data_IF_993503791096
#
_entry.id   IF_993503791096
#
_cell.length_a   1.000
_cell.length_b   1.000
_cell.length_c   1.000
_cell.angle_alpha   90.00
_cell.angle_beta   90.00
_cell.angle_gamma   90.00
#
_symmetry.space_group_name_H-M   'P 1'
#
loop_
_entity.id
_entity.type
_entity.pdbx_description
1 polymer ?
#
# COMPACT_ATOMS: atom_id res chain seq x y z
N UNK A 1 0.72 72.69 -0.10
CA UNK A 1 0.71 71.41 1.20
C UNK A 1 1.82 70.47 0.36
N UNK A 2 2.59 70.34 0.25
CA UNK A 2 3.98 69.26 0.25
C UNK A 2 3.35 68.01 1.20
N UNK A 3 2.96 67.07 0.45
CA UNK A 3 2.37 65.68 1.81
C UNK A 3 3.70 65.40 1.88
N UNK A 4 3.94 65.50 3.25
CA UNK A 4 4.56 64.79 4.16
C UNK A 4 5.20 63.08 3.81
N UNK A 5 5.93 63.38 3.22
CA UNK A 5 6.79 61.81 2.60
C UNK A 5 6.77 61.45 4.32
N UNK A 6 5.72 60.30 4.60
CA UNK A 6 6.41 59.28 5.95
C UNK A 6 7.38 58.57 5.90
N UNK A 7 8.38 59.03 5.98
CA UNK A 7 9.40 57.93 6.09
C UNK A 7 9.46 56.96 7.03
N UNK A 8 9.04 55.67 5.93
CA UNK A 8 8.72 54.50 6.75
C UNK A 8 10.11 53.74 7.39
N UNK A 9 10.28 54.12 9.02
CA UNK A 9 11.28 53.09 9.25
C UNK A 9 12.04 52.51 8.32
N UNK A 10 12.84 51.50 8.30
CA UNK A 10 13.50 50.68 7.88
C UNK A 10 13.71 49.91 9.09
N UNK A 11 13.20 48.60 8.63
CA UNK A 11 13.79 47.63 9.47
C UNK A 11 14.82 46.38 10.05
N UNK A 12 15.24 45.75 10.67
CA UNK A 12 16.26 45.25 11.04
C UNK A 12 16.11 43.58 10.77
N UNK A 13 17.16 43.36 10.00
CA UNK A 13 16.57 42.13 9.58
C UNK A 13 18.61 41.25 9.58
N UNK A 14 18.64 40.07 9.89
CA UNK A 14 19.63 39.45 10.10
C UNK A 14 20.68 38.94 8.22
N UNK A 15 21.71 39.44 8.31
CA UNK A 15 22.36 39.78 7.18
C UNK A 15 23.50 38.59 7.45
N UNK A 16 24.52 38.91 6.65
CA UNK A 16 25.82 37.64 6.83
C UNK A 16 26.19 37.48 8.28
N UNK A 17 25.77 35.86 8.37
CA UNK A 17 26.58 35.68 9.70
C UNK A 17 28.42 35.82 9.81
N UNK A 18 28.64 36.29 10.99
CA UNK A 18 29.87 36.51 10.99
C UNK A 18 30.45 36.58 12.44
N UNK A 19 31.63 36.25 12.83
CA UNK A 19 32.13 35.82 13.85
C UNK A 19 31.66 36.37 15.54
N UNK A 20 30.71 37.59 15.03
CA UNK A 20 29.96 37.81 16.47
C UNK A 20 28.67 37.86 16.14
N UNK A 21 27.90 37.08 15.30
CA UNK A 21 26.93 36.69 14.89
C UNK A 21 26.51 37.54 13.28
N UNK A 22 24.52 37.57 13.21
CA UNK A 22 24.48 38.18 12.58
C UNK A 22 24.78 39.56 12.11
N UNK A 23 25.25 40.16 11.08
CA UNK A 23 25.35 41.38 10.31
C UNK A 23 23.29 42.23 10.71
N UNK A 24 23.33 42.87 10.99
CA UNK A 24 21.91 43.74 10.77
C UNK A 24 21.98 44.87 9.57
N UNK A 25 20.98 43.86 8.54
CA UNK A 25 20.69 44.99 7.50
C UNK A 25 19.15 45.50 7.76
N UNK A 26 19.12 46.44 6.84
CA UNK A 26 17.72 47.70 7.30
C UNK A 26 16.98 47.60 5.79
N UNK A 27 15.78 46.90 5.88
CA UNK A 27 15.01 46.73 4.66
C UNK A 27 13.95 47.21 4.87
N UNK A 28 13.42 48.23 3.73
CA UNK A 28 12.64 49.11 3.84
C UNK A 28 11.17 48.58 3.08
N UNK A 29 10.34 47.81 3.90
CA UNK A 29 9.12 46.67 3.68
C UNK A 29 8.15 47.23 2.38
N UNK A 30 7.71 48.70 2.18
CA UNK A 30 6.76 49.46 1.74
C UNK A 30 7.21 49.78 0.35
N UNK A 31 8.85 49.50 -0.04
CA UNK A 31 9.19 49.65 -1.62
C UNK A 31 9.34 48.83 -2.36
N UNK A 32 8.83 47.52 -1.94
CA UNK A 32 9.39 45.93 -1.97
C UNK A 32 8.38 45.71 -3.11
N UNK A 33 8.94 45.48 -4.17
CA UNK A 33 7.87 44.63 -4.91
C UNK A 33 7.52 43.09 -4.34
N UNK A 34 6.00 42.45 -5.13
CA UNK A 34 5.45 40.82 -4.55
C UNK A 34 6.52 40.30 -4.37
N UNK A 35 7.28 39.97 -5.71
CA UNK A 35 8.66 38.79 -5.75
C UNK A 35 10.08 39.21 -4.96
N UNK A 36 10.13 40.92 -4.54
CA UNK A 36 11.09 40.81 -3.78
C UNK A 36 10.60 40.70 -2.51
N UNK A 37 9.31 40.24 -2.02
CA UNK A 37 8.92 40.35 -0.40
C UNK A 37 8.92 38.93 -0.27
N UNK A 38 8.63 38.04 -1.59
CA UNK A 38 8.74 36.45 -1.14
C UNK A 38 10.28 35.72 -1.12
N UNK A 39 10.90 36.58 -1.78
CA UNK A 39 13.01 36.14 -2.09
C UNK A 39 13.08 36.27 -0.68
N UNK A 40 12.89 37.35 0.09
CA UNK A 40 13.10 37.81 1.65
C UNK A 40 12.65 36.67 2.18
N UNK A 41 11.49 36.38 2.07
CA UNK A 41 10.70 35.26 2.90
C UNK A 41 11.30 33.88 2.84
N UNK A 42 11.89 33.57 1.74
CA UNK A 42 12.29 32.20 1.31
C UNK A 42 13.66 32.23 2.46
N UNK A 43 14.58 33.42 1.72
CA UNK A 43 16.07 33.51 2.90
C UNK A 43 15.72 33.67 4.21
N UNK A 44 14.93 34.27 4.56
CA UNK A 44 14.93 33.93 6.35
C UNK A 44 13.77 32.48 6.31
N UNK A 45 13.20 31.36 5.48
CA UNK A 45 13.04 30.08 5.70
C UNK A 45 11.21 30.27 5.81
N UNK A 46 10.82 31.44 5.94
CA UNK A 46 9.88 31.72 6.26
C UNK A 46 8.51 31.50 4.69
N UNK A 47 7.07 31.38 5.31
CA UNK A 47 6.13 30.90 4.25
C UNK A 47 6.34 32.14 3.16
N UNK A 48 6.67 31.55 2.21
CA UNK A 48 6.68 32.93 0.91
C UNK A 48 5.44 32.46 0.14
N UNK A 49 4.46 32.27 -0.11
CA UNK A 49 3.28 32.45 -0.76
C UNK A 49 1.61 33.22 0.38
N UNK A 50 1.30 34.11 -0.70
CA UNK A 50 0.16 34.71 -0.39
C UNK A 50 0.33 35.96 -0.95
N UNK A 51 -0.70 37.14 -0.66
CA UNK A 51 -0.99 38.40 -1.10
C UNK A 51 0.28 39.43 -0.53
N UNK A 52 0.72 40.57 -1.02
CA UNK A 52 1.67 41.04 -0.74
C UNK A 52 1.59 41.73 0.90
N UNK A 53 0.36 42.05 1.74
CA UNK A 53 0.00 42.37 2.49
C UNK A 53 0.17 41.02 3.76
N UNK A 54 0.22 40.29 3.36
CA UNK A 54 0.37 38.87 4.54
C UNK A 54 2.09 38.49 4.26
N UNK A 55 2.73 38.89 3.21
CA UNK A 55 4.09 39.36 3.15
C UNK A 55 5.14 39.69 3.75
N UNK A 56 4.74 41.60 3.64
CA UNK A 56 5.06 42.41 4.85
C UNK A 56 4.56 41.68 6.35
N UNK A 57 3.79 41.44 6.36
CA UNK A 57 3.31 41.05 8.22
C UNK A 57 4.31 40.21 8.22
N UNK A 58 4.17 38.86 7.62
CA UNK A 58 4.95 38.37 7.69
C UNK A 58 6.71 38.65 8.26
N UNK A 59 7.34 39.51 7.53
CA UNK A 59 8.60 39.86 7.41
C UNK A 59 8.30 40.61 8.49
N UNK A 60 7.60 41.36 8.97
CA UNK A 60 7.67 42.70 10.56
C UNK A 60 7.71 41.82 11.61
N UNK A 61 6.90 40.56 11.94
CA UNK A 61 6.70 40.00 12.89
C UNK A 61 8.06 39.21 13.05
N UNK A 62 8.48 39.00 11.99
CA UNK A 62 9.97 38.59 11.77
C UNK A 62 11.12 39.21 11.78
N UNK A 63 10.70 40.55 11.82
CA UNK A 63 12.25 41.48 12.15
C UNK A 63 11.73 42.04 14.09
N UNK A 64 10.84 41.66 14.35
CA UNK A 64 10.47 41.78 15.78
C UNK A 64 11.08 41.03 16.64
N UNK A 65 10.98 39.83 16.26
CA UNK A 65 11.81 38.47 16.94
C UNK A 65 13.00 37.75 16.78
N UNK A 66 13.86 38.81 17.50
CA UNK A 66 15.74 38.21 16.99
C UNK A 66 16.00 37.20 17.46
N UNK A 67 14.83 36.40 18.74
CA UNK A 67 15.68 34.78 18.79
C UNK A 67 15.19 34.29 17.38
N UNK A 68 14.06 34.44 16.72
CA UNK A 68 14.09 33.06 15.37
C UNK A 68 15.70 33.47 14.50
N UNK A 69 16.36 34.69 14.94
CA UNK A 69 17.45 34.65 14.05
C UNK A 69 18.44 33.66 13.84
N UNK A 70 18.38 33.40 15.23
CA UNK A 70 19.03 31.97 16.00
C UNK A 70 19.13 30.88 14.65
N UNK A 71 17.59 30.41 14.50
CA UNK A 71 17.29 29.32 13.83
C UNK A 71 17.94 29.07 11.87
N UNK A 72 18.34 30.44 11.85
CA UNK A 72 19.15 31.03 10.44
C UNK A 72 20.61 30.40 10.31
N UNK A 73 20.79 30.18 11.53
CA UNK A 73 22.71 29.25 11.48
C UNK A 73 22.68 28.35 11.13
N UNK A 74 23.63 28.33 9.69
CA UNK A 74 23.83 26.41 9.34
C UNK A 74 24.20 25.41 10.66
N UNK A 75 23.53 24.58 10.41
CA UNK A 75 23.45 23.67 11.79
C UNK A 75 22.84 23.63 13.14
N UNK A 76 22.35 24.91 13.39
CA UNK A 76 21.18 24.73 14.31
C UNK A 76 19.82 23.96 13.79
N UNK A 77 19.95 22.75 14.30
CA UNK A 77 18.96 21.82 14.14
C UNK A 77 17.99 22.24 15.39
N UNK A 78 16.57 22.37 15.12
CA UNK A 78 16.03 23.02 15.89
C UNK A 78 15.94 22.15 16.69
N UNK A 79 15.41 22.06 17.92
CA UNK A 79 15.21 21.43 18.85
C UNK A 79 13.78 20.66 18.75
N UNK A 80 14.14 19.31 18.67
CA UNK A 80 12.63 18.57 17.61
C UNK A 80 11.54 18.69 19.21
N UNK A 81 11.52 19.23 20.04
CA UNK A 81 10.80 19.46 21.30
C UNK A 81 11.02 21.27 21.43
N UNK A 82 10.18 21.78 20.75
CA UNK A 82 10.23 23.35 20.22
C UNK A 82 9.71 23.97 21.80
N UNK A 83 10.29 25.10 22.09
CA UNK A 83 9.87 25.77 22.98
C UNK A 83 8.34 25.23 23.91
N UNK A 84 7.89 24.41 24.45
CA UNK A 84 6.95 24.18 24.98
C UNK A 84 6.24 25.09 25.97
N UNK A 85 5.56 25.70 25.25
CA UNK A 85 4.96 27.31 25.78
C UNK A 85 3.56 26.53 26.92
N UNK A 86 3.73 26.84 27.99
CA UNK A 86 2.59 26.14 29.18
C UNK A 86 1.89 26.74 28.53
N UNK A 87 0.98 25.71 28.09
CA UNK A 87 -0.19 25.89 27.96
C UNK A 87 -1.30 25.80 29.31
N UNK A 88 -1.46 27.03 29.53
CA UNK A 88 -2.69 27.06 30.53
C UNK A 88 -3.70 26.71 31.04
N UNK A 89 -4.76 26.98 29.65
CA UNK A 89 -5.40 26.78 29.12
C UNK A 89 -6.28 25.57 28.32
N UNK A 90 -5.32 24.97 28.47
CA UNK A 90 -5.94 23.46 28.04
C UNK A 90 -5.16 22.16 28.40
N UNK A 91 -6.22 21.83 29.71
CA UNK A 91 -5.99 20.70 30.35
C UNK A 91 -6.30 19.48 29.37
N UNK A 92 -5.76 19.12 28.23
CA UNK A 92 -6.03 17.79 27.95
C UNK A 92 -5.41 16.69 28.73
N UNK A 93 -6.69 15.93 28.58
CA UNK A 93 -6.51 14.36 29.17
C UNK A 93 -5.62 13.59 29.68
N UNK A 94 -4.34 13.38 30.39
CA UNK A 94 -3.19 13.08 30.36
C UNK A 94 -3.61 11.51 29.60
N UNK A 95 -2.50 11.13 28.72
CA UNK A 95 -2.23 10.03 28.38
C UNK A 95 -2.23 8.90 29.27
N UNK A 96 -3.17 7.82 28.96
CA UNK A 96 -3.79 6.40 29.47
C UNK A 96 -2.34 5.94 30.19
N UNK A 97 -1.10 5.94 29.88
CA UNK A 97 0.15 5.89 30.57
C UNK A 97 0.33 6.40 31.47
N UNK A 98 0.15 7.69 31.17
CA UNK A 98 0.71 8.38 32.17
C UNK A 98 -0.08 8.76 33.88
N UNK A 99 -1.53 8.01 33.24
CA UNK A 99 -2.46 8.07 34.30
C UNK A 99 -1.93 6.17 35.26
N UNK A 100 -1.06 5.40 34.06
CA UNK A 100 -1.62 3.93 34.56
C UNK A 100 -0.16 4.25 35.64
N UNK A 101 1.22 5.08 35.03
CA UNK A 101 2.37 5.61 35.34
C UNK A 101 2.23 6.19 37.07
N UNK A 102 1.04 6.78 37.13
CA UNK A 102 0.41 7.70 38.32
C UNK A 102 -0.05 7.08 39.26
N UNK A 103 -1.07 5.95 38.54
CA UNK A 103 -1.51 4.91 39.28
C UNK A 103 -0.33 3.76 40.65
N UNK A 104 0.04 3.51 39.85
CA UNK A 104 1.39 2.48 39.53
C UNK A 104 2.68 3.12 40.79
N UNK A 105 2.67 4.20 40.90
CA UNK A 105 3.45 4.68 41.70
C UNK A 105 3.13 5.96 43.28
N UNK A 106 1.61 6.60 42.60
CA UNK A 106 1.00 6.93 44.26
C UNK A 106 0.59 6.28 45.36
N UNK A 107 0.77 5.06 45.39
CA UNK A 107 0.49 3.97 46.34
C UNK A 107 1.80 4.41 47.11
N UNK A 108 2.38 5.52 48.21
CA UNK A 108 2.54 6.06 49.29
C UNK A 108 2.67 7.39 49.90
N UNK A 109 1.77 7.68 50.62
CA UNK A 109 1.85 8.71 51.12
C UNK A 109 2.38 10.44 50.67
N UNK A 110 1.55 10.97 50.50
CA UNK A 110 1.21 12.46 50.40
C UNK A 110 2.65 13.27 50.17
N UNK A 111 3.67 13.19 50.36
CA UNK A 111 4.54 14.30 49.50
C UNK A 111 5.01 14.85 48.39
N UNK A 112 4.47 15.87 47.52
CA UNK A 112 4.48 16.69 47.00
C UNK A 112 6.54 16.99 46.50
N UNK A 113 6.75 15.88 46.33
CA UNK A 113 8.27 16.18 45.86
C UNK A 113 8.09 16.88 44.50
N UNK A 114 8.58 18.35 44.81
CA UNK A 114 8.49 19.53 43.53
C UNK A 114 9.97 19.48 42.97
N UNK A 115 10.57 18.78 42.73
CA UNK A 115 11.72 18.59 41.81
C UNK A 115 11.65 17.15 41.26
N UNK A 116 10.92 17.28 39.90
CA UNK A 116 11.23 16.24 39.39
C UNK A 116 12.85 16.40 38.60
N UNK A 117 13.58 15.60 38.96
CA UNK A 117 14.99 15.96 38.57
C UNK A 117 14.95 15.71 37.18
N UNK A 118 15.73 16.95 36.53
CA UNK A 118 15.82 17.02 34.87
C UNK A 118 16.51 15.78 34.56
N UNK A 119 15.68 14.95 33.33
CA UNK A 119 16.13 13.76 32.75
C UNK A 119 17.87 13.80 31.82
N UNK A 120 18.42 14.06 32.54
CA UNK A 120 20.01 14.13 31.90
C UNK A 120 19.90 12.65 31.67
N UNK A 121 20.19 12.70 29.90
CA UNK A 121 20.21 11.79 29.03
C UNK A 121 21.29 11.07 29.69
N UNK A 122 21.13 9.74 30.14
CA UNK A 122 22.04 8.69 30.58
C UNK A 122 23.43 9.04 29.82
N UNK A 123 24.03 9.93 31.24
CA UNK A 123 25.85 10.10 31.07
C UNK A 123 26.33 8.28 31.17
N UNK A 124 27.12 7.70 30.03
CA UNK A 124 27.47 6.70 29.87
C UNK A 124 28.31 6.75 31.27
N UNK A 125 28.07 5.46 32.23
CA UNK A 125 28.34 5.09 33.76
C UNK A 125 29.99 4.36 33.35
N UNK A 126 29.79 3.97 32.26
CA UNK A 126 31.04 3.27 32.19
C UNK A 126 32.60 3.65 32.31
N UNK A 127 33.27 3.24 33.26
CA UNK A 127 35.02 3.61 33.53
C UNK A 127 35.78 3.40 32.31
N UNK A 128 36.68 4.43 32.22
CA UNK A 128 37.62 4.67 31.23
C UNK A 128 38.52 2.80 30.60
N UNK A 129 38.31 1.91 31.49
CA UNK A 129 38.45 0.50 31.47
C UNK A 129 37.75 -0.34 30.87
N UNK A 130 36.50 -0.13 31.48
CA UNK A 130 35.29 -0.58 30.60
C UNK A 130 35.28 -0.13 28.84
N UNK A 131 35.20 1.65 29.04
CA UNK A 131 35.58 1.83 27.14
C UNK A 131 36.59 1.22 26.80
N UNK A 132 37.79 1.26 27.41
CA UNK A 132 38.97 0.47 26.89
C UNK A 132 38.64 -0.80 26.77
N UNK A 133 38.00 -1.29 27.52
CA UNK A 133 37.43 -3.20 26.78
C UNK A 133 36.87 -3.32 25.53
N UNK A 134 36.09 -2.22 25.66
CA UNK A 134 34.67 -2.20 23.97
C UNK A 134 35.90 -1.68 22.55
N UNK A 135 37.32 -1.22 22.96
CA UNK A 135 38.00 -1.25 21.58
C UNK A 135 38.41 -2.46 20.67
N UNK A 136 39.33 -3.53 21.56
CA UNK A 136 39.47 -4.72 21.08
C UNK A 136 38.36 -5.52 20.65
N UNK A 137 37.13 -5.61 21.15
CA UNK A 137 36.07 -6.49 20.58
C UNK A 137 35.46 -5.43 18.92
N UNK A 138 35.30 -4.14 19.33
CA UNK A 138 35.11 -3.15 18.12
C UNK A 138 35.94 -3.37 16.99
N UNK A 139 37.09 -3.75 17.11
CA UNK A 139 38.35 -3.75 16.20
C UNK A 139 38.00 -5.15 15.88
N UNK A 140 38.09 -6.22 16.76
CA UNK A 140 37.81 -7.92 16.08
C UNK A 140 36.41 -7.68 15.09
N UNK A 141 35.81 -6.99 15.55
CA UNK A 141 34.64 -7.40 14.27
C UNK A 141 34.42 -5.94 13.35
N UNK A 142 34.72 -5.31 13.33
CA UNK A 142 35.16 -4.57 11.96
C UNK A 142 36.51 -5.29 10.83
N UNK A 143 37.26 -6.41 11.66
CA UNK A 143 37.75 -7.15 11.04
C UNK A 143 37.10 -8.21 10.24
N UNK A 144 36.20 -8.81 11.02
CA UNK A 144 35.49 -9.70 11.02
C UNK A 144 34.71 -9.42 9.88
N UNK A 145 34.39 -8.65 10.10
CA UNK A 145 32.88 -7.79 8.61
C UNK A 145 33.49 -6.28 8.28
N UNK A 146 34.07 -6.15 7.53
CA UNK A 146 34.77 -4.99 6.58
C UNK A 146 33.60 -4.53 6.09
N UNK A 147 33.52 -3.32 6.23
CA UNK A 147 32.49 -2.42 5.93
C UNK A 147 32.73 -2.28 4.21
N UNK A 148 31.72 -3.10 3.44
CA UNK A 148 31.31 -3.17 2.27
C UNK A 148 30.55 -2.14 1.51
N UNK A 149 30.87 -0.58 0.97
CA UNK A 149 29.91 0.39 0.70
C UNK A 149 29.31 -0.21 -0.50
N UNK A 150 27.86 0.01 -0.37
CA UNK A 150 27.19 -0.55 -1.99
C UNK A 150 27.48 0.03 -2.80
N UNK A 151 27.64 -0.84 -4.11
CA UNK A 151 28.73 0.03 -5.45
C UNK A 151 27.98 0.86 -6.10
N UNK A 152 26.02 0.75 -5.49
CA UNK A 152 25.40 1.16 -6.03
C UNK A 152 24.84 2.50 -5.85
N UNK A 153 25.20 3.17 -4.41
CA UNK A 153 25.23 4.28 -4.26
C UNK A 153 26.29 5.66 -4.18
N UNK A 154 27.81 4.92 -4.88
CA UNK A 154 28.22 5.67 -5.41
C UNK A 154 27.94 6.77 -6.96
N UNK A 155 27.14 6.30 -7.23
CA UNK A 155 26.81 6.87 -8.53
C UNK A 155 25.67 8.45 -8.96
N UNK A 156 25.39 9.12 -8.26
CA UNK A 156 24.54 9.88 -8.34
C UNK A 156 24.22 11.51 -7.77
N UNK A 157 26.09 11.76 -7.78
CA UNK A 157 26.45 13.22 -7.61
C UNK A 157 27.32 13.50 -7.89
N UNK A 158 28.03 13.25 -8.82
CA UNK A 158 29.87 14.53 -9.04
C UNK A 158 29.19 13.98 -10.82
N UNK A 159 29.28 14.76 -11.13
CA UNK A 159 29.93 15.11 -12.88
C UNK A 159 28.03 14.77 -14.31
N UNK A 160 27.50 16.41 -13.70
CA UNK A 160 27.12 16.77 -14.64
C UNK A 160 27.69 18.36 -15.05
N UNK A 161 28.81 18.51 -15.86
CA UNK A 161 29.26 19.36 -16.68
C UNK A 161 30.64 18.79 -17.52
N UNK A 162 30.43 18.43 -18.90
CA UNK A 162 30.81 19.02 -19.91
C UNK A 162 30.06 18.22 -21.15
N UNK A 163 29.88 18.76 -22.09
CA UNK A 163 29.00 18.54 -23.48
C UNK A 163 29.85 18.41 -24.29
N UNK A 164 28.57 17.29 -25.71
CA UNK A 164 29.37 16.51 -26.34
C UNK A 164 30.06 16.96 -27.48
N UNK A 165 30.54 15.77 -28.72
CA UNK A 165 30.30 16.15 -29.49
C UNK A 165 29.60 15.30 -31.03
N UNK A 166 29.47 15.27 -31.96
CA UNK A 166 28.49 15.04 -32.15
C UNK A 166 29.56 13.83 -34.05
N UNK A 167 28.66 13.18 -34.44
CA UNK A 167 28.75 12.37 -35.63
C UNK A 167 28.36 11.26 -35.83
N UNK A 168 27.78 10.40 -36.31
CA UNK A 168 26.88 10.85 -37.83
C UNK A 168 26.48 9.09 -38.26
N UNK A 169 25.29 9.37 -39.35
CA UNK A 169 24.71 8.19 -39.74
C UNK A 169 25.06 7.00 -40.56
N UNK A 170 25.12 5.91 -39.90
CA UNK A 170 24.66 5.29 -41.53
C UNK A 170 23.38 4.16 -41.14
N UNK A 171 22.33 4.42 -42.53
CA UNK A 171 21.75 2.92 -43.10
C UNK A 171 21.16 1.30 -42.69
N UNK A 172 19.91 1.77 -43.08
CA UNK A 172 19.01 0.73 -43.19
C UNK A 172 20.03 -1.14 -43.75
N UNK A 173 19.31 -1.41 -43.67
CA UNK A 173 18.95 -2.91 -44.34
C UNK A 173 17.50 -3.84 -43.52
N UNK A 174 17.29 -4.45 -44.09
CA UNK A 174 15.07 -5.02 -44.41
C UNK A 174 15.82 -6.26 -43.15
N UNK A 175 14.23 -6.02 -42.67
CA UNK A 175 13.91 -7.81 -42.37
C UNK A 175 12.50 -7.78 -42.27
N UNK A 176 11.93 -8.54 -43.33
CA UNK A 176 10.61 -8.63 -43.07
C UNK A 176 10.32 -9.69 -42.46
N UNK A 177 9.09 -10.07 -41.68
CA UNK A 177 8.59 -11.45 -40.97
C UNK A 177 7.20 -11.31 -40.31
N UNK A 178 6.00 -11.04 -40.81
CA UNK A 178 4.72 -11.23 -40.41
C UNK A 178 4.74 -12.95 -39.98
N UNK A 179 4.12 -12.86 -38.87
CA UNK A 179 3.43 -14.33 -37.73
C UNK A 179 2.60 -13.65 -38.02
N UNK A 180 1.41 -14.16 -37.62
CA UNK A 180 -0.14 -14.82 -36.94
C UNK A 180 -0.16 -15.41 -35.92
N UNK A 181 -1.23 -15.26 -34.53
CA UNK A 181 -1.18 -15.75 -33.54
C UNK A 181 -1.69 -17.28 -33.38
N UNK A 182 -1.41 -17.91 -32.96
CA UNK A 182 -2.49 -19.28 -32.17
C UNK A 182 -3.76 -18.91 -31.31
N UNK A 183 -4.44 -19.64 -31.41
CA UNK A 183 -5.69 -19.93 -30.82
C UNK A 183 -5.91 -21.56 -30.15
N UNK A 184 -5.64 -21.64 -28.70
CA UNK A 184 -6.18 -21.94 -27.28
C UNK A 184 -6.87 -23.31 -27.73
N UNK A 185 -7.23 -24.69 -27.29
CA UNK A 185 -7.69 -25.76 -26.92
C UNK A 185 -7.83 -24.94 -25.53
N UNK A 186 -9.06 -26.02 -24.89
CA UNK A 186 -10.19 -27.04 -25.67
C UNK A 186 -10.79 -27.03 -23.91
N UNK A 187 -11.78 -27.20 -23.38
CA UNK A 187 -12.74 -27.67 -22.35
C UNK A 187 -13.38 -28.87 -22.59
N UNK A 188 -13.51 -29.81 -21.86
CA UNK A 188 -14.25 -31.26 -21.89
C UNK A 188 -15.40 -31.29 -21.62
N UNK A 189 -16.23 -31.77 -22.47
CA UNK A 189 -17.34 -32.77 -21.93
C UNK A 189 -18.46 -32.38 -21.10
N UNK A 190 -19.47 -32.15 -21.41
CA UNK A 190 -20.62 -32.77 -21.08
C UNK A 190 -20.76 -33.97 -21.23
N UNK A 191 -21.66 -35.09 -20.04
CA UNK A 191 -22.43 -36.17 -19.77
C UNK A 191 -23.68 -36.18 -19.29
N UNK A 192 -24.51 -36.64 -20.02
CA UNK A 192 -25.82 -36.73 -19.83
C UNK A 192 -26.58 -37.39 -18.11
N UNK A 193 -27.79 -36.64 -18.12
CA UNK A 193 -28.13 -37.71 -16.69
C UNK A 193 -29.30 -36.87 -16.40
N UNK A 194 -30.37 -37.19 -17.20
CA UNK A 194 -32.22 -37.07 -15.82
C UNK A 194 -32.79 -38.47 -15.55
N UNK A 195 -33.09 -38.49 -14.55
CA UNK A 195 -34.33 -37.95 -14.93
C UNK A 195 -35.37 -37.89 -12.85
N UNK A 196 -36.36 -37.14 -13.16
CA UNK A 196 -37.26 -37.20 -11.85
C UNK A 196 -37.40 -36.32 -11.07
N UNK A 197 -38.61 -35.34 -10.94
CA UNK A 197 -39.92 -35.61 -10.25
C UNK A 197 -40.08 -34.97 -8.82
N UNK A 198 -40.23 -34.05 -8.67
CA UNK A 198 -41.26 -33.91 -7.59
C UNK A 198 -42.01 -32.54 -7.31
N UNK A 199 -43.26 -32.24 -7.50
CA UNK A 199 -44.26 -31.41 -6.93
C UNK A 199 -44.38 -31.21 -5.36
N UNK A 200 -44.38 -29.87 -5.12
CA UNK A 200 -45.14 -29.52 -3.81
C UNK A 200 -45.01 -28.17 -3.85
N UNK A 201 -45.68 -27.01 -3.00
CA UNK A 201 -47.12 -26.35 -3.71
C UNK A 201 -47.23 -25.38 -3.56
N UNK A 202 -48.00 -24.71 -4.32
CA UNK A 202 -48.62 -23.20 -3.97
C UNK A 202 -49.52 -22.99 -2.43
N UNK A 203 -49.38 -21.80 -1.90
CA UNK A 203 -50.11 -21.81 -0.81
C UNK A 203 -50.08 -20.11 -0.50
N UNK A 204 -50.92 -19.51 -0.22
CA UNK A 204 -52.04 -18.20 -0.82
C UNK A 204 -51.55 -17.06 -0.31
N UNK A 205 -51.55 -15.77 -0.76
CA UNK A 205 -51.91 -14.41 -0.41
C UNK A 205 -53.16 -14.11 0.34
N UNK A 206 -53.61 -14.08 1.49
CA UNK A 206 -54.67 -13.43 2.65
C UNK A 206 -53.75 -11.90 3.23
N UNK A 207 -54.10 -10.85 2.91
CA UNK A 207 -55.20 -9.76 3.30
C UNK A 207 -54.93 -9.34 4.65
N UNK A 208 -54.75 -8.55 5.06
CA UNK A 208 -55.33 -7.09 6.00
C UNK A 208 -54.85 -6.09 5.59
N UNK A 209 -56.18 -5.40 6.07
CA UNK A 209 -56.79 -3.73 5.62
C UNK A 209 -56.54 -2.55 6.71
N UNK A 210 -56.36 -1.65 5.43
CA UNK A 210 -56.77 -0.61 6.04
C UNK A 210 -55.96 0.62 7.19
N UNK A 211 -55.74 2.07 7.27
CA UNK A 211 -56.78 2.78 6.40
C UNK A 211 -55.78 4.10 6.39
N UNK A 212 -56.09 4.76 4.91
CA UNK A 212 -56.20 6.28 4.80
C UNK A 212 -55.00 6.82 5.57
N UNK A 213 -54.07 7.98 4.77
CA UNK A 213 -54.01 9.00 4.11
C UNK A 213 -53.86 9.57 3.15
N UNK A 214 -54.40 10.66 2.73
CA UNK A 214 -54.59 11.35 1.79
C UNK A 214 -53.01 12.77 1.59
N UNK A 215 -52.95 12.39 0.29
CA UNK A 215 -51.92 13.95 -0.53
C UNK A 215 -51.51 13.57 -1.75
N UNK A 216 -51.80 13.94 -2.60
CA UNK A 216 -51.63 14.79 -4.19
C UNK A 216 -51.08 14.47 -5.23
N UNK A 217 -52.08 14.41 -6.02
CA UNK A 217 -51.55 13.66 -7.28
C UNK A 217 -50.72 15.00 -8.05
N UNK A 218 -49.39 14.17 -8.89
CA UNK A 218 -49.06 14.61 -10.52
C UNK A 218 -48.89 13.35 -10.90
N UNK A 219 -49.28 12.99 -12.11
CA UNK A 219 -49.57 11.61 -12.73
C UNK A 219 -48.11 12.48 -14.00
N UNK A 220 -47.68 11.46 -14.08
CA UNK A 220 -46.69 11.75 -15.10
C UNK A 220 -46.25 9.82 -16.20
N UNK A 221 -46.44 10.51 -17.04
CA UNK A 221 -46.95 9.01 -18.23
C UNK A 221 -45.48 8.60 -18.37
N UNK A 222 -45.60 6.88 -18.52
CA UNK A 222 -44.01 6.58 -18.91
C UNK A 222 -44.44 6.23 -20.50
N UNK A 223 -43.20 6.75 -21.00
CA UNK A 223 -42.92 6.32 -22.18
C UNK A 223 -42.67 5.11 -23.14
N UNK A 224 -42.99 4.57 -23.82
CA UNK A 224 -42.55 2.77 -24.18
C UNK A 224 -41.29 3.02 -24.96
N UNK A 225 -40.65 1.74 -24.67
CA UNK A 225 -39.16 2.00 -25.20
C UNK A 225 -39.34 1.43 -26.60
N UNK A 226 -37.76 1.63 -27.27
CA UNK A 226 -37.88 1.69 -28.64
C UNK A 226 -37.33 -0.20 -29.29
N UNK A 227 -38.13 -0.16 -30.21
CA UNK A 227 -37.41 -2.00 -31.02
C UNK A 227 -35.90 -1.52 -31.44
N UNK A 228 -35.59 -2.83 -31.27
CA UNK A 228 -34.45 -2.57 -32.29
C UNK A 228 -34.30 -4.41 -32.79
N UNK A 229 -34.15 -4.25 -33.95
CA UNK A 229 -34.42 -5.14 -35.12
C UNK A 229 -32.86 -6.70 -35.11
N UNK A 230 -34.38 -7.98 -34.86
CA UNK A 230 -33.49 -9.16 -34.53
C UNK A 230 -32.96 -9.91 -35.66
N UNK A 231 -31.81 -9.89 -35.61
CA UNK A 231 -31.12 -11.01 -37.09
C UNK A 231 -30.81 -12.61 -36.74
N UNK A 232 -32.00 -12.99 -37.21
CA UNK A 232 -31.37 -14.67 -37.51
C UNK A 232 -30.33 -14.95 -38.84
N UNK A 233 -29.33 -15.77 -38.79
CA UNK A 233 -29.56 -16.59 -39.92
C UNK A 233 -29.59 -18.01 -40.03
N UNK A 234 -30.70 -18.23 -40.80
CA UNK A 234 -30.60 -19.95 -41.51
C UNK A 234 -29.92 -19.70 -42.49
N UNK A 235 -29.19 -20.19 -42.69
CA UNK A 235 -28.54 -20.91 -44.01
C UNK A 235 -27.71 -22.78 -43.88
N UNK A 236 -28.61 -23.81 -44.50
CA UNK A 236 -29.01 -24.60 -45.03
C UNK A 236 -27.40 -24.97 -45.79
N UNK A 237 -27.44 -26.82 -45.67
CA UNK A 237 -25.93 -27.36 -46.47
C UNK A 237 -26.24 -27.49 -48.00
N UNK A 238 -25.56 -28.14 -48.33
CA UNK A 238 -25.59 -29.21 -49.52
C UNK A 238 -24.41 -30.40 -48.63
N UNK A 239 -24.92 -31.17 -48.69
CA UNK A 239 -24.37 -32.93 -48.73
C UNK A 239 -23.53 -33.10 -50.37
N UNK A 240 -22.69 -34.01 -50.28
CA UNK A 240 -22.32 -35.54 -51.16
C UNK A 240 -21.53 -36.31 -50.47
N UNK A 241 -21.84 -37.48 -50.03
CA UNK A 241 -21.26 -38.83 -50.51
C UNK A 241 -19.83 -39.10 -50.73
N UNK A 242 -19.57 -40.39 -50.81
CA UNK A 242 -18.60 -40.92 -50.16
C UNK A 242 -17.41 -41.24 -50.78
N UNK A 243 -15.65 -42.20 -50.05
CA UNK A 243 -14.79 -43.25 -50.52
C UNK A 243 -14.09 -43.54 -49.68
N UNK A 244 -13.92 -44.54 -49.68
CA UNK A 244 -12.54 -45.53 -48.98
C UNK A 244 -11.26 -44.80 -48.89
N UNK A 245 -10.19 -45.82 -48.57
CA UNK A 245 -9.85 -46.61 -47.88
C UNK A 245 -8.82 -46.80 -46.55
N UNK A 246 -8.74 -47.55 -46.29
CA UNK A 246 -7.67 -47.47 -44.52
C UNK A 246 -6.51 -47.72 -45.19
N UNK A 247 -5.06 -47.88 -44.26
CA UNK A 247 -4.23 -48.40 -43.73
C UNK A 247 -3.81 -48.15 -42.42
N UNK A 248 -3.22 -49.65 -41.66
CA UNK A 248 -2.74 -49.65 -40.31
C UNK A 248 -1.01 -49.26 -40.09
N UNK A 249 -0.67 -48.75 -39.04
CA UNK A 249 0.26 -49.58 -38.74
C UNK A 249 -0.36 -50.23 -36.78
N UNK A 250 0.00 -51.45 -36.93
CA UNK A 250 1.26 -52.16 -35.94
C UNK A 250 1.70 -51.58 -34.37
N UNK A 251 1.45 -51.67 -33.03
CA UNK A 251 1.73 -53.21 -32.14
C UNK A 251 3.38 -53.64 -32.80
N UNK A 252 3.41 -53.64 -31.72
CA UNK A 252 5.05 -54.58 -31.02
C UNK A 252 5.82 -53.45 -30.68
N UNK A 253 6.64 -53.69 -29.58
CA UNK A 253 7.36 -54.73 -28.79
C UNK A 253 7.67 -53.93 -27.85
N UNK A 254 7.65 -54.20 -26.46
CA UNK A 254 8.42 -54.99 -25.39
C UNK A 254 10.22 -54.79 -25.33
N UNK A 255 10.76 -54.68 -24.07
CA UNK A 255 11.66 -55.27 -23.41
C UNK A 255 12.81 -54.92 -23.82
N UNK A 256 14.08 -54.21 -23.23
CA UNK A 256 15.03 -55.03 -22.75
C UNK A 256 15.67 -54.46 -21.60
N UNK A 257 15.28 -55.37 -20.78
CA UNK A 257 16.80 -55.67 -19.51
C UNK A 257 18.33 -55.46 -20.18
N UNK A 258 18.64 -54.89 -18.87
CA UNK A 258 20.43 -54.91 -18.92
C UNK A 258 20.96 -54.62 -17.54
N UNK A 259 20.80 -55.94 -16.73
CA UNK A 259 21.99 -56.13 -15.47
C UNK A 259 23.14 -55.63 -16.51
N UNK A 260 24.29 -55.31 -15.61
CA UNK A 260 25.50 -55.51 -15.00
C UNK A 260 26.14 -54.81 -13.90
N UNK A 261 27.22 -55.53 -13.71
CA UNK A 261 28.10 -55.70 -12.57
C UNK A 261 28.60 -54.64 -11.35
N UNK A 262 28.13 -55.57 -10.25
CA UNK A 262 28.77 -55.35 -9.15
C UNK A 262 30.05 -54.84 -9.09
N UNK A 263 30.48 -53.69 -8.56
CA UNK A 263 32.09 -53.71 -7.88
C UNK A 263 31.75 -52.88 -6.58
N UNK A 264 32.56 -53.93 -5.75
CA UNK A 264 32.61 -54.34 -4.39
C UNK A 264 33.59 -53.58 -4.19
N UNK A 265 33.73 -51.93 -3.77
CA UNK A 265 34.55 -51.10 -3.30
C UNK A 265 34.15 -51.01 -1.85
N UNK A 266 35.06 -51.54 -0.88
CA UNK A 266 35.30 -51.33 0.31
C UNK A 266 35.28 -50.18 0.88
N UNK A 267 34.21 -49.54 1.48
CA UNK A 267 34.35 -48.01 2.25
C UNK A 267 34.49 -48.67 3.56
N UNK A 268 35.73 -47.63 3.91
CA UNK A 268 36.26 -47.76 5.18
C UNK A 268 35.11 -46.90 6.06
N UNK A 269 34.66 -47.02 7.50
CA UNK A 269 33.85 -46.88 8.31
C UNK A 269 33.92 -45.36 8.53
N UNK A 270 33.45 -43.99 7.90
CA UNK A 270 33.48 -42.73 8.27
C UNK A 270 33.18 -42.86 9.88
N UNK A 271 33.67 -42.22 10.57
CA UNK A 271 33.65 -41.71 11.53
C UNK A 271 32.18 -40.78 12.03
N UNK A 272 31.64 -41.81 12.91
CA UNK A 272 30.21 -41.55 13.27
C UNK A 272 30.25 -39.89 14.21
N UNK A 273 29.72 -38.99 13.22
CA UNK A 273 29.19 -37.53 13.32
C UNK A 273 28.58 -37.26 15.23
N UNK A 274 29.09 -37.04 16.15
CA UNK A 274 28.75 -36.84 17.19
C UNK A 274 27.08 -35.99 17.32
N UNK A 275 26.20 -36.37 17.17
CA UNK A 275 24.87 -36.04 17.20
C UNK A 275 24.78 -34.16 17.50
N UNK A 276 24.50 -33.37 16.53
CA UNK A 276 24.52 -32.54 16.53
C UNK A 276 22.63 -32.46 16.18
N UNK A 277 22.00 -32.39 17.80
CA UNK A 277 20.81 -31.83 17.98
C UNK A 277 20.52 -30.94 17.59
N UNK A 278 20.25 -30.81 16.10
CA UNK A 278 19.97 -29.25 15.29
C UNK A 278 18.06 -29.28 15.70
N UNK A 279 17.65 -28.62 16.40
CA UNK A 279 16.71 -28.20 16.35
C UNK A 279 15.99 -27.96 15.23
N UNK A 280 14.59 -29.04 15.09
CA UNK A 280 14.08 -28.35 14.14
C UNK A 280 13.65 -26.74 13.53
N UNK A 281 14.45 -26.27 12.48
CA UNK A 281 13.74 -25.06 12.29
C UNK A 281 12.22 -25.01 11.87
N UNK A 282 11.48 -24.03 12.40
CA UNK A 282 10.15 -23.66 12.25
C UNK A 282 9.99 -23.45 10.72
N UNK A 283 9.21 -24.30 10.08
CA UNK A 283 8.94 -24.53 8.86
C UNK A 283 7.27 -23.78 8.50
N UNK A 284 6.62 -23.43 7.31
CA UNK A 284 5.39 -23.08 6.70
C UNK A 284 5.04 -23.93 5.16
N UNK A 285 4.35 -24.27 5.67
CA UNK A 285 3.55 -24.16 4.03
C UNK A 285 2.39 -23.54 3.38
N UNK A 286 2.93 -22.88 2.13
CA UNK A 286 1.68 -22.45 1.54
C UNK A 286 1.33 -23.31 0.29
N UNK A 287 0.16 -22.84 -0.05
CA UNK A 287 -1.09 -23.91 -0.68
C UNK A 287 -1.19 -22.82 -1.70
N UNK A 288 -0.68 -23.40 -3.34
CA UNK A 288 -0.80 -22.63 -4.60
C UNK A 288 -2.55 -23.12 -5.33
N UNK A 289 -2.79 -21.88 -5.96
CA UNK A 289 -4.04 -22.81 -6.79
C UNK A 289 -4.15 -23.98 -7.76
N UNK A 290 -2.85 -24.28 -8.15
CA UNK A 290 -2.09 -25.42 -9.12
C UNK A 290 -2.18 -26.23 -8.12
N UNK A 291 -2.72 -26.59 -6.76
CA UNK A 291 -2.44 -27.41 -5.82
C UNK A 291 -1.11 -28.49 -5.46
N UNK A 292 -0.10 -27.06 -5.72
CA UNK A 292 1.53 -27.10 -5.30
C UNK A 292 1.53 -26.33 -3.94
N UNK A 293 1.94 -27.32 -2.80
CA UNK A 293 2.30 -26.46 -1.54
C UNK A 293 4.41 -26.21 -1.54
N UNK A 294 4.23 -25.14 -1.45
CA UNK A 294 5.76 -24.70 -0.82
C UNK A 294 5.92 -24.87 0.39
N UNK A 295 6.99 -25.44 0.68
CA UNK A 295 7.34 -25.72 2.31
C UNK A 295 8.76 -25.04 2.04
N UNK A 296 8.66 -23.66 3.20
CA UNK A 296 9.78 -22.87 3.17
C UNK A 296 10.34 -22.42 4.40
N UNK A 297 11.32 -21.80 4.87
CA UNK A 297 11.67 -21.35 6.06
C UNK A 297 12.23 -20.15 6.18
N UNK A 298 12.01 -19.23 7.10
CA UNK A 298 12.43 -17.72 6.92
C UNK A 298 13.77 -17.47 5.96
N UNK A 299 14.63 -18.05 5.87
CA UNK A 299 15.61 -18.21 5.48
C UNK A 299 15.70 -17.65 4.04
N UNK A 300 14.70 -18.58 4.13
CA UNK A 300 14.59 -18.30 2.26
C UNK A 300 13.65 -17.40 1.66
N UNK A 301 13.13 -16.83 2.51
CA UNK A 301 12.38 -15.26 1.96
C UNK A 301 13.49 -14.21 1.68
N UNK A 302 13.32 -13.91 0.53
CA UNK A 302 14.35 -12.61 0.25
C UNK A 302 13.04 -11.20 0.82
N UNK A 303 14.10 -10.39 1.03
CA UNK A 303 13.54 -9.41 1.07
C UNK A 303 12.35 -8.58 0.43
N UNK A 304 11.13 -7.95 0.50
CA UNK A 304 9.98 -7.82 -0.50
C UNK A 304 10.57 -6.95 -1.41
N UNK A 305 10.37 -7.11 -2.92
CA UNK A 305 10.97 -6.60 -4.64
C UNK A 305 10.03 -5.22 -4.21
N UNK A 306 10.77 -4.23 -4.34
CA UNK A 306 10.47 -3.00 -4.75
C UNK A 306 9.94 -2.93 -6.17
N UNK A 307 8.84 -2.70 -6.00
CA UNK A 307 7.51 -3.04 -7.26
C UNK A 307 6.63 -2.00 -7.20
N UNK A 308 6.43 -1.07 -7.96
CA UNK A 308 5.47 -0.54 -8.57
C UNK A 308 4.60 -0.58 -9.96
N UNK A 309 2.75 -0.59 -9.30
CA UNK A 309 2.08 -1.10 -10.66
C UNK A 309 1.51 0.33 -11.12
N UNK A 310 2.09 1.50 -10.65
CA UNK A 310 1.09 2.69 -10.85
C UNK A 310 1.04 3.11 -12.39
N UNK A 311 2.32 2.35 -12.93
CA UNK A 311 1.95 2.72 -14.54
C UNK A 311 1.13 1.55 -14.91
N UNK A 312 1.17 0.63 -14.70
CA UNK A 312 0.23 -0.57 -15.44
C UNK A 312 -0.43 -1.19 -14.29
N UNK A 313 -1.41 -0.99 -14.16
CA UNK A 313 -2.77 -1.76 -13.32
C UNK A 313 -3.02 -2.80 -13.83
N UNK A 314 -2.97 -3.04 -15.15
CA UNK A 314 -3.62 -4.10 -15.47
C UNK A 314 -2.63 -5.33 -15.59
N UNK A 315 -1.09 -5.18 -15.77
CA UNK A 315 -0.17 -6.09 -15.35
C UNK A 315 -0.65 -7.01 -13.64
N UNK A 316 -0.93 -5.82 -12.59
CA UNK A 316 -1.51 -6.29 -11.50
C UNK A 316 -1.90 -7.43 -11.30
N UNK A 317 -3.48 -7.00 -11.98
CA UNK A 317 -4.37 -8.25 -12.03
C UNK A 317 -3.49 -9.74 -12.57
N UNK A 318 -2.56 -9.38 -13.53
CA UNK A 318 -1.69 -11.19 -13.80
C UNK A 318 -0.92 -11.75 -13.12
N UNK A 319 -0.21 -10.94 -12.06
CA UNK A 319 0.29 -11.42 -10.68
C UNK A 319 -0.43 -11.40 -9.40
N UNK A 320 -1.29 -10.61 -9.20
CA UNK A 320 -2.43 -11.00 -7.88
C UNK A 320 -2.82 -11.73 -6.87
N UNK A 321 -3.16 -13.08 -8.14
CA UNK A 321 -4.15 -14.19 -7.26
C UNK A 321 -4.20 -15.09 -8.44
N UNK A 322 -3.29 -16.39 -8.54
CA UNK A 322 -3.02 -17.89 -9.36
C UNK A 322 -4.56 -18.37 -9.13
N UNK A 323 -5.67 -18.55 -8.37
CA UNK A 323 -6.82 -18.83 -8.98
C UNK A 323 -7.37 -18.06 -10.41
N UNK A 324 -7.04 -16.88 -10.26
CA UNK A 324 -7.38 -16.20 -11.14
C UNK A 324 -7.16 -16.48 -13.04
N UNK A 325 -8.24 -16.62 -13.80
CA UNK A 325 -7.65 -16.82 -15.22
C UNK A 325 -6.75 -16.12 -15.62
N UNK A 326 -6.78 -14.77 -15.21
CA UNK A 326 -5.45 -13.66 -15.35
C UNK A 326 -3.93 -14.11 -15.31
N UNK A 327 -4.03 -15.17 -14.05
CA UNK A 327 -2.92 -15.37 -13.59
C UNK A 327 -1.82 -15.94 -14.47
N UNK A 328 -0.54 -15.20 -14.78
CA UNK A 328 0.60 -15.30 -15.88
C UNK A 328 1.46 -15.97 -15.88
N UNK A 329 1.29 -16.58 -13.87
CA UNK A 329 2.86 -17.68 -13.78
C UNK A 329 3.99 -16.99 -13.56
N UNK A 330 3.59 -15.46 -13.57
CA UNK A 330 4.96 -14.94 -13.20
C UNK A 330 4.48 -13.81 -11.65
N UNK A 331 5.66 -13.41 -10.84
CA UNK A 331 5.66 -12.55 -9.70
C UNK A 331 6.69 -12.30 -9.18
N UNK A 332 7.41 -10.96 -9.13
CA UNK A 332 8.05 -10.49 -8.06
C UNK A 332 8.96 -11.29 -7.21
N UNK A 333 8.30 -12.22 -6.30
CA UNK A 333 8.86 -12.62 -5.30
C UNK A 333 8.91 -14.53 -5.53
N UNK A 334 9.75 -15.00 -5.33
CA UNK A 334 10.14 -16.52 -5.89
C UNK A 334 10.88 -16.86 -4.42
N UNK A 335 10.12 -17.84 -3.91
CA UNK A 335 10.28 -18.54 -2.95
C UNK A 335 11.05 -20.20 -3.52
N UNK A 336 12.48 -20.34 -3.57
CA UNK A 336 12.80 -21.74 -3.85
C UNK A 336 12.82 -21.91 -5.81
N UNK A 337 12.77 -21.03 -6.10
CA UNK A 337 12.53 -20.70 -7.57
C UNK A 337 10.87 -20.83 -7.87
N UNK A 338 9.57 -20.99 -6.97
CA UNK A 338 8.47 -21.07 -7.04
C UNK A 338 7.89 -19.54 -7.14
N UNK A 339 7.10 -19.08 -8.23
CA UNK A 339 6.85 -17.65 -8.40
C UNK A 339 5.60 -17.43 -7.16
N UNK A 340 5.51 -16.70 -6.25
CA UNK A 340 4.36 -16.45 -5.37
C UNK A 340 3.02 -15.48 -5.67
N UNK A 341 2.07 -15.80 -5.98
CA UNK A 341 0.83 -14.74 -6.28
C UNK A 341 0.93 -13.54 -5.19
N UNK A 342 0.95 -12.23 -5.40
CA UNK A 342 0.79 -11.05 -4.27
C UNK A 342 -0.71 -11.01 -3.25
N UNK A 343 -1.36 -11.83 -3.48
CA UNK A 343 -2.36 -12.29 -2.62
C UNK A 343 -1.86 -13.20 -1.24
N UNK A 344 -0.75 -13.99 -1.16
CA UNK A 344 0.07 -14.86 -0.55
C UNK A 344 1.23 -14.07 0.15
N UNK A 345 1.06 -12.48 -0.18
CA UNK A 345 2.68 -12.00 0.75
C UNK A 345 2.51 -11.49 2.27
N UNK A 346 0.73 -11.24 2.49
CA UNK A 346 0.44 -11.45 4.13
C UNK A 346 0.77 -12.76 4.64
N UNK A 347 0.63 -13.71 4.18
CA UNK A 347 0.91 -15.35 5.15
C UNK A 347 2.74 -15.64 4.71
N UNK A 348 3.38 -14.69 4.16
CA UNK A 348 5.00 -15.13 3.68
C UNK A 348 5.50 -14.11 4.66
N UNK A 349 5.37 -12.45 4.73
CA UNK A 349 6.33 -11.74 5.47
C UNK A 349 5.63 -11.19 7.00
N UNK A 350 4.13 -11.41 7.16
CA UNK A 350 3.29 -11.03 8.33
C UNK A 350 4.11 -11.10 9.53
N UNK A 351 4.96 -13.00 9.47
CA UNK A 351 4.64 -13.71 10.64
C UNK A 351 6.30 -13.77 11.02
N UNK A 352 7.46 -13.64 9.82
CA UNK A 352 8.59 -14.07 9.83
C UNK A 352 9.60 -12.80 9.54
N UNK A 353 9.20 -11.49 8.65
CA UNK A 353 9.32 -10.31 8.46
C UNK A 353 8.76 -9.38 8.72
N UNK A 354 8.68 -8.86 9.95
CA UNK A 354 7.44 -7.77 10.77
C UNK A 354 7.64 -6.61 10.15
N UNK A 355 8.76 -6.38 10.66
CA UNK A 355 9.52 -5.00 9.73
C UNK A 355 9.14 -4.67 8.56
N UNK A 356 9.96 -5.74 7.49
CA UNK A 356 9.42 -5.52 6.31
C UNK A 356 8.52 -5.55 5.51
N UNK A 357 7.10 -6.33 6.37
CA UNK A 357 5.63 -6.93 6.17
C UNK A 357 4.87 -4.86 6.49
N UNK A 358 5.54 -4.36 7.51
CA UNK A 358 5.19 -3.09 7.83
C UNK A 358 5.51 -1.86 6.72
N UNK A 359 6.58 -2.13 6.00
CA UNK A 359 6.79 -1.48 4.78
C UNK A 359 5.89 -1.87 3.28
N UNK A 360 6.15 -2.86 3.39
CA UNK A 360 5.01 -3.07 2.01
C UNK A 360 3.40 -3.21 2.36
N UNK A 361 2.88 -3.79 3.63
CA UNK A 361 1.68 -3.47 3.90
C UNK A 361 0.43 -2.50 3.38
N UNK A 362 1.13 -1.25 3.28
CA UNK A 362 0.20 0.14 2.82
C UNK A 362 0.43 -0.10 1.19
N UNK A 363 1.36 -0.37 0.43
CA UNK A 363 1.08 -0.68 -1.07
C UNK A 363 0.22 -1.90 -1.23
N UNK A 364 1.06 -3.13 -0.69
CA UNK A 364 -0.31 -4.27 -0.73
C UNK A 364 -1.79 -3.85 -0.83
N UNK A 365 -2.32 -3.36 0.51
CA UNK A 365 -3.25 -2.70 0.62
C UNK A 365 -4.21 -1.98 -0.56
N UNK A 366 -3.15 -0.95 -0.91
CA UNK A 366 -3.74 -0.18 -2.42
C UNK A 366 -3.86 -1.13 -3.65
N UNK A 367 -3.02 -2.22 -3.41
CA UNK A 367 -3.31 -2.99 -4.53
C UNK A 367 -4.49 -3.92 -4.64
N UNK A 368 -5.04 -4.42 -3.43
CA UNK A 368 -5.66 -4.74 -2.92
C UNK A 368 -7.15 -4.17 -3.15
N UNK A 369 -7.47 -3.04 -2.89
CA UNK A 369 -8.50 -2.32 -3.54
C UNK A 369 -8.99 -1.70 -4.92
N UNK A 370 -7.53 -1.93 -5.74
CA UNK A 370 -7.34 -1.86 -7.16
C UNK A 370 -8.20 -2.71 -7.58
N UNK A 371 -7.45 -4.28 -7.13
CA UNK A 371 -8.15 -5.37 -7.93
C UNK A 371 -9.25 -5.63 -7.33
N UNK A 372 -9.50 -5.68 -6.74
CA UNK A 372 -10.95 -5.76 -6.15
C UNK A 372 -11.95 -5.28 -6.66
N UNK A 373 -11.86 -4.14 -7.08
CA UNK A 373 -12.42 -2.96 -7.65
C UNK A 373 -12.67 -3.45 -9.67
N UNK A 374 -11.41 -3.90 -9.89
CA UNK A 374 -11.28 -4.67 -11.51
C UNK A 374 -12.14 -5.72 -11.33
N UNK A 375 -12.45 -6.66 -10.60
CA UNK A 375 -12.91 -8.03 -9.98
C UNK A 375 -14.44 -8.01 -10.34
N UNK A 376 -14.76 -6.49 -10.12
CA UNK A 376 -16.36 -6.25 -9.93
C UNK A 376 -16.72 -5.91 -11.57
N UNK A 377 -15.86 -5.44 -12.15
CA UNK A 377 -16.55 -5.33 -13.44
C UNK A 377 -15.60 -5.52 -14.71
N UNK A 378 -16.12 -5.55 -15.73
CA UNK A 378 -14.93 -5.70 -16.92
C UNK A 378 -14.38 -4.81 -17.08
N UNK A 379 -12.79 -4.99 -17.39
CA UNK A 379 -11.62 -3.92 -17.43
C UNK A 379 -11.92 -2.63 -18.47
N UNK A 380 -13.08 -2.63 -19.25
CA UNK A 380 -13.60 -1.81 -20.67
C UNK A 380 -14.72 -0.89 -19.37
N UNK A 381 -15.35 -1.49 -19.00
CA UNK A 381 -16.75 -1.08 -17.98
C UNK A 381 -16.07 -0.29 -16.59
N UNK A 382 -15.12 -0.92 -16.17
CA UNK A 382 -14.17 -0.42 -14.99
C UNK A 382 -13.41 0.78 -15.64
N UNK A 383 -12.67 0.76 -17.13
CA UNK A 383 -12.20 1.94 -17.25
C UNK A 383 -12.66 3.37 -17.65
N UNK A 384 -14.05 2.59 -18.48
CA UNK A 384 -15.32 3.47 -18.79
C UNK A 384 -15.67 4.55 -17.48
N UNK A 385 -16.04 4.18 -15.88
CA UNK A 385 -16.56 4.39 -15.09
C UNK A 385 -15.25 5.04 -14.34
N UNK A 386 -13.71 4.82 -14.28
CA UNK A 386 -12.77 5.91 -14.00
C UNK A 386 -11.86 6.52 -15.27
N UNK A 387 -11.96 6.95 -15.82
CA UNK A 387 -12.49 8.04 -17.04
C UNK A 387 -12.10 9.63 -16.12
N UNK A 388 -11.83 10.36 -17.25
CA UNK A 388 -12.44 11.88 -17.03
C UNK A 388 -11.42 12.60 -17.95
N UNK A 389 -12.92 13.52 -18.70
CA UNK A 389 -12.19 14.11 -20.05
C UNK A 389 -10.84 15.29 -19.57
N UNK A 390 -9.83 15.30 -20.02
CA UNK A 390 -8.71 16.06 -20.59
C UNK A 390 -9.32 17.20 -21.28
N UNK A 391 -8.25 18.08 -21.15
CA UNK A 391 -8.98 19.41 -21.75
C UNK A 391 -8.88 19.48 -23.14
N UNK A 392 -8.84 18.53 -23.53
CA UNK A 392 -9.24 18.08 -25.05
C UNK A 392 -10.55 17.59 -25.26
N UNK A 393 -11.27 17.15 -23.87
CA UNK A 393 -12.36 16.42 -23.76
C UNK A 393 -12.38 15.39 -24.17
N UNK A 394 -11.37 14.53 -24.25
CA UNK A 394 -10.98 13.27 -24.86
C UNK A 394 -10.91 12.96 -23.46
N UNK A 395 -11.84 11.60 -23.14
CA UNK A 395 -11.67 10.45 -22.14
C UNK A 395 -10.15 9.91 -21.86
N UNK A 396 -9.32 10.50 -20.92
CA UNK A 396 -8.29 9.88 -20.47
C UNK A 396 -8.41 9.07 -19.09
N UNK A 397 -7.95 7.60 -18.95
CA UNK A 397 -7.77 7.04 -17.71
C UNK A 397 -7.69 7.50 -16.58
N UNK A 398 -8.22 8.19 -15.41
CA UNK A 398 -7.80 8.97 -14.04
C UNK A 398 -6.03 7.69 -13.70
N UNK A 399 -5.10 8.81 -13.34
CA UNK A 399 -3.97 8.41 -12.76
C UNK A 399 -4.00 7.57 -11.88
N UNK A 400 -3.18 7.04 -11.05
CA UNK A 400 -2.90 5.52 -9.64
C UNK A 400 -3.12 6.34 -8.27
N UNK A 401 -3.02 7.61 -8.22
CA UNK A 401 -3.47 8.41 -6.81
C UNK A 401 -4.77 8.53 -7.15
N UNK A 402 -5.26 9.47 -7.97
CA UNK A 402 -6.56 10.28 -8.43
C UNK A 402 -7.46 8.79 -7.85
N UNK A 403 -6.89 7.66 -8.92
CA UNK A 403 -8.46 6.38 -9.04
C UNK A 403 -8.15 6.08 -7.51
N UNK A 404 -6.97 6.08 -6.55
CA UNK A 404 -7.38 5.52 -4.88
C UNK A 404 -8.32 6.12 -4.78
N UNK A 405 -7.69 7.25 -4.43
CA UNK A 405 -9.07 8.26 -3.36
C UNK A 405 -9.94 7.63 -4.16
N UNK A 406 -10.75 8.03 -5.05
CA UNK A 406 -12.00 8.27 -5.77
C UNK A 406 -13.11 6.13 -5.24
N UNK A 407 -11.87 5.17 -5.54
CA UNK A 407 -12.24 3.69 -4.73
C UNK A 407 -12.45 4.03 -3.37
N UNK A 408 -11.27 4.44 -2.67
CA UNK A 408 -11.80 4.99 -1.00
C UNK A 408 -12.78 5.66 -0.68
N UNK A 409 -12.93 6.37 -1.31
CA UNK A 409 -14.16 7.53 -1.01
C UNK A 409 -15.85 6.54 -1.42
N UNK A 410 -15.43 5.67 -2.38
CA UNK A 410 -17.09 5.19 -2.82
C UNK A 410 -16.92 4.31 -1.39
N UNK A 411 -15.76 2.94 -1.41
CA UNK A 411 -15.90 2.33 0.05
C UNK A 411 -16.16 2.79 0.64
N UNK A 412 -15.87 3.93 1.25
CA UNK A 412 -16.26 4.82 2.63
C UNK A 412 -17.81 4.76 2.32
N UNK A 413 -18.25 5.50 1.53
CA UNK A 413 -19.77 5.96 1.58
C UNK A 413 -20.17 4.35 1.35
N UNK A 414 -19.93 3.38 0.70
CA UNK A 414 -20.84 1.67 0.48
C UNK A 414 -20.82 1.64 2.29
N UNK A 415 -19.32 1.30 3.05
CA UNK A 415 -19.84 1.21 4.48
C UNK A 415 -20.47 2.12 5.14
N UNK A 416 -20.79 3.29 4.78
CA UNK A 416 -21.37 4.20 5.74
C UNK A 416 -22.79 3.54 5.58
N UNK A 417 -23.54 3.00 4.16
CA UNK A 417 -24.51 2.78 3.85
C UNK A 417 -24.73 1.81 4.39
N UNK A 418 -23.98 0.87 4.33
CA UNK A 418 -24.17 -0.88 4.96
C UNK A 418 -24.50 -0.36 6.82
N UNK A 419 -23.48 0.50 7.10
CA UNK A 419 -23.99 0.75 8.80
C UNK A 419 -24.92 1.58 8.90
N UNK A 420 -25.69 2.55 8.46
CA UNK A 420 -27.19 2.90 8.47
C UNK A 420 -27.99 1.95 8.03
N UNK A 421 -27.80 0.88 7.03
CA UNK A 421 -28.85 -0.42 7.38
C UNK A 421 -28.57 -1.36 8.51
N UNK A 422 -27.46 -1.78 8.99
CA UNK A 422 -26.98 -2.63 10.09
C UNK A 422 -27.70 -1.78 11.19
N UNK A 423 -27.47 -0.58 11.73
CA UNK A 423 -28.06 0.19 12.72
C UNK A 423 -29.68 0.36 12.48
N UNK A 424 -30.54 -0.04 11.56
CA UNK A 424 -31.99 0.26 11.08
C UNK A 424 -32.21 -1.59 11.32
N UNK A 425 -31.49 -2.49 11.33
CA UNK A 425 -31.83 -3.83 11.16
C UNK A 425 -31.63 -4.66 12.86
N UNK A 426 -30.42 -4.06 13.24
CA UNK A 426 -29.33 -4.68 14.31
C UNK A 426 -30.05 -3.94 15.85
N UNK A 427 -29.72 -4.63 17.31
CA UNK A 427 -29.77 -3.90 17.99
C UNK A 427 -28.20 -3.50 18.36
N UNK A 428 -28.14 -2.59 19.05
CA UNK A 428 -26.72 -2.27 19.71
C UNK A 428 -25.79 -3.77 20.30
N UNK A 429 -26.42 -4.43 20.96
CA UNK A 429 -26.15 -5.67 21.75
C UNK A 429 -25.80 -6.54 20.64
N UNK A 430 -26.28 -6.79 19.08
CA UNK A 430 -25.59 -7.59 18.17
C UNK A 430 -24.15 -7.01 17.71
N UNK A 431 -24.05 -5.63 18.15
CA UNK A 431 -23.23 -5.04 17.40
C UNK A 431 -21.96 -4.87 18.29
N UNK A 432 -21.81 -5.98 18.99
CA UNK A 432 -20.86 -5.79 19.43
C UNK A 432 -19.29 -7.36 19.36
N UNK A 433 -18.15 -7.33 19.59
CA UNK A 433 -17.07 -7.97 19.14
C UNK A 433 -16.69 -8.43 20.75
N UNK A 434 -15.99 -9.64 20.70
CA UNK A 434 -14.80 -10.28 22.02
C UNK A 434 -13.64 -9.38 22.25
N UNK A 435 -13.20 -8.89 22.57
CA UNK A 435 -11.88 -8.48 23.09
C UNK A 435 -11.40 -8.70 24.43
N UNK A 436 -10.75 -10.20 24.94
CA UNK A 436 -10.22 -10.97 25.46
C UNK A 436 -11.51 -11.54 26.37
N UNK A 437 -11.99 -11.00 27.32
CA UNK A 437 -12.79 -11.39 28.30
C UNK A 437 -14.07 -10.11 28.52
N UNK A 438 -13.93 -9.40 27.34
CA UNK A 438 -15.07 -8.10 27.79
C UNK A 438 -15.28 -8.10 25.97
N UNK A 439 -17.03 -8.06 26.23
CA UNK A 439 -18.04 -7.32 25.19
C UNK A 439 -17.54 -6.09 24.70
N UNK A 440 -17.23 -5.91 23.45
CA UNK A 440 -17.09 -4.48 22.93
C UNK A 440 -17.48 -4.01 21.82
N UNK A 441 -18.34 -2.95 22.28
CA UNK A 441 -19.21 -2.37 20.85
C UNK A 441 -18.70 -1.91 19.97
N UNK A 442 -19.02 -2.40 18.97
CA UNK A 442 -18.20 -1.80 17.42
C UNK A 442 -18.74 -0.78 17.11
N UNK A 443 -17.42 0.04 16.64
CA UNK A 443 -17.59 1.61 16.43
C UNK A 443 -16.96 2.13 15.06
N UNK A 444 -16.24 1.41 15.09
CA UNK A 444 -15.57 2.27 13.19
C UNK A 444 -16.39 1.38 12.29
N UNK A 445 -17.52 2.21 11.19
CA UNK A 445 -17.75 1.68 10.06
C UNK A 445 -17.28 0.62 9.48
N UNK A 446 -16.33 0.66 9.08
CA UNK A 446 -15.93 -0.63 8.50
C UNK A 446 -16.10 -1.96 9.19
N UNK A 447 -15.98 -1.51 10.57
CA UNK A 447 -16.18 -3.17 11.32
C UNK A 447 -17.51 -3.58 11.06
N UNK A 448 -18.33 -2.53 11.64
CA UNK A 448 -19.86 -2.88 11.59
C UNK A 448 -20.55 -2.82 10.20
N UNK A 449 -19.89 -2.79 8.73
CA UNK A 449 -20.19 -2.73 7.63
C UNK A 449 -19.76 -4.48 7.30
N UNK A 450 -18.47 -4.67 7.63
CA UNK A 450 -17.69 -6.03 7.87
C UNK A 450 -18.90 -7.02 8.01
N UNK A 451 -19.09 -6.99 9.85
CA UNK A 451 -19.77 -7.57 10.37
C UNK A 451 -21.58 -7.64 9.51
N UNK A 452 -22.11 -6.80 9.29
CA UNK A 452 -23.22 -6.59 8.48
C UNK A 452 -23.21 -7.66 7.45
N UNK A 453 -22.04 -7.71 6.33
CA UNK A 453 -21.87 -8.60 5.18
C UNK A 453 -21.99 -9.78 5.24
N UNK A 454 -21.33 -10.34 6.63
CA UNK A 454 -21.06 -11.61 6.96
C UNK A 454 -22.28 -12.21 7.66
N UNK A 455 -23.41 -11.55 7.99
CA UNK A 455 -23.97 -11.91 8.69
C UNK A 455 -25.35 -11.91 7.56
N UNK A 456 -25.47 -11.10 6.64
CA UNK A 456 -26.44 -11.37 5.38
C UNK A 456 -26.18 -12.22 4.23
N UNK A 457 -24.92 -12.72 4.58
CA UNK A 457 -24.39 -13.91 3.48
C UNK A 457 -23.77 -13.22 2.46
N UNK A 458 -23.49 -12.21 2.56
CA UNK A 458 -23.09 -10.50 1.34
C UNK A 458 -21.44 -11.18 1.52
N UNK A 459 -20.97 -11.78 1.67
CA UNK A 459 -19.33 -11.97 2.54
C UNK A 459 -19.04 -12.34 0.70
N UNK A 460 -18.18 -11.26 0.34
CA UNK A 460 -17.16 -11.61 -0.29
C UNK A 460 -15.47 -12.22 0.65
N UNK A 461 -15.04 -13.06 0.17
CA UNK A 461 -14.52 -14.60 1.27
C UNK A 461 -13.05 -13.71 1.39
N UNK A 462 -12.77 -11.89 1.70
CA UNK A 462 -11.74 -11.43 1.54
C UNK A 462 -11.33 -10.55 3.14
N UNK A 463 -12.27 -10.39 3.42
CA UNK A 463 -12.12 -9.82 4.83
C UNK A 463 -11.81 -9.43 6.19
N UNK A 464 -10.59 -11.22 6.36
CA UNK A 464 -9.72 -11.05 7.29
C UNK A 464 -9.22 -9.99 7.78
N UNK A 465 -9.34 -9.54 8.55
CA UNK A 465 -8.79 -9.40 9.91
C UNK A 465 -7.52 -8.25 9.70
N UNK A 466 -7.13 -7.18 9.45
CA UNK A 466 -6.26 -6.17 9.82
C UNK A 466 -6.58 -4.86 10.29
N UNK A 467 -7.53 -4.49 11.17
CA UNK A 467 -7.49 -3.61 12.21
C UNK A 467 -6.79 -3.83 13.62
N UNK A 468 -5.84 -4.61 13.34
CA UNK A 468 -4.92 -3.86 14.77
C UNK A 468 -4.26 -2.94 14.76
N UNK A 469 -4.63 -1.87 15.30
CA UNK A 469 -3.73 -0.78 15.62
C UNK A 469 -3.51 -0.95 17.08
#
# INVERSE_FOLDING_TARGET
MPKDISEDPALPFPGAYGPTGFATQYIRLKTLSKPQLSDHCKTFKLPYTGNMATLTNRLEDFSKDKSRWERLIPGATNAHKGPRKPNEDKKTKPKISTIRREHLFQGADGVRVLNAPVTERSKDLRTAEEKAAILPWAQRIVSKYPYQPNPDNSNTNTSIYLNPPACAAVSALDNDSTAQPMPRAGSPQQTNGTPQNNQTPKLPLDLIASPHHRGDSHTVQPMPPPDWPSMNPDTRAPAIDPATPIPPPSRSEQNSDSSTTSDVLMVAPSPVDAGSNAVPLPTRILQLADGKSVTFHESDIPDPPAISYAKNIEDLLGVWNDNSPQWNGTSPLKIRNVPIPLIHYPLVYKYWKGSQWKGVKKVWFEWKILVQAMSRDTTDNFWARYSAPDKSGTLRRLKYTPLLKQLESERKAENQRLVDLALAELTPEQLTYRKGSMRVHMTKPAMIAAYYRKLKGLSMEDEDDEYDD
#
